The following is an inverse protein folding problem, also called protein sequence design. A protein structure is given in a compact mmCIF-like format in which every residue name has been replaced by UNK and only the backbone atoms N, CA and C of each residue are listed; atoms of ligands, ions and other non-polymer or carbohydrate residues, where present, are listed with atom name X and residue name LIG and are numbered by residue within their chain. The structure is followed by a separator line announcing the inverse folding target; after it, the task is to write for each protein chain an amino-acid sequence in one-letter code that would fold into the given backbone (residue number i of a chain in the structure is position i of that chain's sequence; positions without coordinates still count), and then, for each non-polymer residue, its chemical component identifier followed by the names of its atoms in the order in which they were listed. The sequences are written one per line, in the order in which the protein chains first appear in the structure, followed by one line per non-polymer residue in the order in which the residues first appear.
data_IF_528258751982
#
_entry.id   IF_528258751982
#
_cell.length_a   1.000
_cell.length_b   1.000
_cell.length_c   1.000
_cell.angle_alpha   90.00
_cell.angle_beta   90.00
_cell.angle_gamma   90.00
#
_symmetry.space_group_name_H-M   'P 1'
#
loop_
_entity.id
_entity.type
_entity.pdbx_description
1 polymer ?
#
# COMPACT_ATOMS: atom_id res chain seq x y z
N UNK A 1 -34.45 -0.72 30.39
CA UNK A 1 -33.49 0.43 30.16
C UNK A 1 -32.33 0.46 29.75
N UNK A 2 -31.77 0.57 28.72
CA UNK A 2 -32.47 0.41 27.29
C UNK A 2 -31.11 -0.32 26.38
N UNK A 3 -31.91 -0.70 25.37
CA UNK A 3 -31.27 -1.45 24.05
C UNK A 3 -30.50 -0.45 23.41
N UNK A 4 -29.41 -0.80 23.27
CA UNK A 4 -28.20 0.31 22.14
C UNK A 4 -27.45 -1.28 21.41
N UNK A 5 -28.04 -2.06 20.71
CA UNK A 5 -27.53 -1.62 19.41
C UNK A 5 -26.83 -2.28 18.53
N UNK A 6 -27.03 -3.40 18.25
CA UNK A 6 -26.20 -4.37 17.26
C UNK A 6 -25.77 -3.39 16.25
N UNK A 7 -24.68 -3.08 15.80
CA UNK A 7 -23.98 -3.03 14.89
C UNK A 7 -22.96 -3.74 14.38
N UNK A 8 -22.85 -4.87 14.80
CA UNK A 8 -21.23 -6.10 13.73
C UNK A 8 -22.44 -6.85 12.96
N UNK A 9 -22.14 -6.11 11.73
CA UNK A 9 -23.09 -7.54 9.88
C UNK A 9 -22.63 -8.48 9.88
N UNK A 10 -20.96 -9.07 11.11
CA UNK A 10 -20.08 -10.42 11.15
C UNK A 10 -20.16 -10.63 12.13
N UNK A 11 -20.84 -10.41 13.00
CA UNK A 11 -20.25 -11.02 14.45
C UNK A 11 -21.17 -11.98 14.66
N UNK A 12 -22.62 -13.07 13.90
CA UNK A 12 -22.77 -14.18 14.11
C UNK A 12 -22.68 -15.19 13.20
N UNK A 13 -21.91 -16.41 13.97
CA UNK A 13 -21.80 -17.09 13.87
C UNK A 13 -22.29 -18.15 12.97
N UNK A 14 -22.38 -18.28 12.12
CA UNK A 14 -22.77 -19.49 10.94
C UNK A 14 -21.40 -19.89 9.46
N UNK A 15 -21.25 -20.78 9.77
CA UNK A 15 -20.05 -21.38 8.97
C UNK A 15 -20.33 -21.11 7.81
N UNK A 16 -19.14 -20.46 7.02
CA UNK A 16 -18.99 -19.40 5.89
C UNK A 16 -19.82 -20.33 5.30
N UNK A 17 -21.02 -20.08 4.52
CA UNK A 17 -21.69 -20.96 3.60
C UNK A 17 -20.98 -20.67 2.03
N UNK A 18 -20.75 -21.88 0.98
CA UNK A 18 -20.50 -21.38 -0.26
C UNK A 18 -21.32 -20.11 -0.60
N UNK A 19 -22.45 -19.68 -0.55
CA UNK A 19 -22.69 -18.80 -0.62
C UNK A 19 -22.25 -17.35 -0.30
N UNK A 20 -21.88 -17.15 1.22
CA UNK A 20 -20.78 -16.08 1.68
C UNK A 20 -19.66 -16.15 1.17
N UNK A 21 -18.57 -16.81 0.60
CA UNK A 21 -17.23 -17.01 -0.21
C UNK A 21 -17.93 -16.70 -1.45
N UNK A 22 -19.12 -16.88 -2.25
CA UNK A 22 -19.41 -16.21 -3.44
C UNK A 22 -19.33 -15.27 -3.27
N UNK A 23 -20.44 -14.41 -2.41
CA UNK A 23 -20.68 -13.01 -2.35
C UNK A 23 -18.76 -12.12 -2.46
N UNK A 24 -18.72 -12.66 -1.44
CA UNK A 24 -17.15 -12.10 -0.70
C UNK A 24 -16.27 -11.56 -2.43
N UNK A 25 -15.96 -13.11 -3.18
CA UNK A 25 -15.20 -12.95 -4.36
C UNK A 25 -16.29 -12.25 -5.61
N UNK A 26 -17.15 -12.20 -5.61
CA UNK A 26 -17.63 -11.31 -6.88
C UNK A 26 -17.74 -9.93 -6.30
N UNK A 27 -17.96 -9.42 -5.26
CA UNK A 27 -17.61 -8.08 -4.56
C UNK A 27 -16.26 -7.74 -4.43
N UNK A 28 -15.15 -8.38 -4.02
CA UNK A 28 -13.78 -8.18 -4.63
C UNK A 28 -13.42 -7.94 -5.73
N UNK A 29 -14.06 -8.61 -7.32
CA UNK A 29 -13.54 -8.66 -8.22
C UNK A 29 -14.47 -7.14 -8.54
N UNK A 30 -15.53 -6.99 -8.03
CA UNK A 30 -16.54 -6.05 -8.93
C UNK A 30 -15.58 -4.77 -7.98
N UNK A 31 -15.55 -4.32 -6.90
CA UNK A 31 -14.97 -2.99 -6.74
C UNK A 31 -13.37 -3.21 -6.84
N UNK A 32 -12.47 -3.95 -6.94
CA UNK A 32 -11.28 -3.71 -7.62
C UNK A 32 -11.56 -3.35 -9.23
N UNK A 33 -12.36 -4.02 -9.83
CA UNK A 33 -12.61 -3.76 -11.59
C UNK A 33 -13.22 -2.20 -11.70
N UNK A 34 -13.88 -1.85 -10.80
CA UNK A 34 -14.65 -0.48 -10.45
C UNK A 34 -13.59 0.50 -10.58
N UNK A 35 -12.86 0.11 -9.09
CA UNK A 35 -11.67 0.73 -8.86
C UNK A 35 -10.22 0.73 -10.21
N UNK A 36 -10.55 0.12 -11.17
CA UNK A 36 -9.55 0.55 -12.14
C UNK A 36 -9.55 1.31 -13.15
N UNK A 37 -11.30 0.74 -13.69
CA UNK A 37 -11.99 1.71 -14.33
C UNK A 37 -12.07 2.62 -14.00
N UNK A 38 -12.23 3.24 -12.71
CA UNK A 38 -12.13 4.79 -12.80
C UNK A 38 -10.70 4.92 -12.70
N UNK A 39 -9.78 4.11 -12.49
CA UNK A 39 -8.13 5.21 -12.54
C UNK A 39 -7.81 5.10 -13.91
N UNK A 40 -7.91 4.30 -14.67
CA UNK A 40 -7.81 4.52 -16.11
C UNK A 40 -8.68 5.18 -16.56
N UNK A 41 -9.65 5.82 -16.28
CA UNK A 41 -11.20 7.24 -16.72
C UNK A 41 -10.01 8.38 -16.17
N UNK A 42 -9.67 8.14 -14.95
CA UNK A 42 -9.22 9.39 -14.46
C UNK A 42 -7.85 9.73 -15.06
N UNK A 43 -6.74 8.89 -15.18
CA UNK A 43 -5.63 9.03 -16.11
C UNK A 43 -5.69 9.10 -17.65
N UNK A 44 -6.58 8.62 -18.35
CA UNK A 44 -6.94 8.93 -19.81
C UNK A 44 -6.92 10.32 -20.16
N UNK A 45 -7.87 10.77 -19.08
CA UNK A 45 -7.37 12.38 -19.35
C UNK A 45 -6.97 14.01 -19.48
N UNK A 46 -6.07 13.38 -21.07
CA UNK A 46 -5.21 14.40 -20.90
C UNK A 46 -3.83 13.94 -20.76
N UNK A 47 -2.54 15.00 -21.65
CA UNK A 47 -1.35 14.58 -21.14
C UNK A 47 -0.71 14.77 -19.54
N UNK A 48 0.11 13.89 -19.08
CA UNK A 48 0.98 14.24 -17.64
C UNK A 48 1.45 15.72 -17.50
N UNK A 49 2.01 16.28 -18.99
CA UNK A 49 2.89 17.57 -18.69
C UNK A 49 2.37 18.97 -19.45
N UNK A 50 0.72 18.42 -20.13
CA UNK A 50 -0.34 19.51 -19.96
C UNK A 50 -1.08 20.11 -19.34
N UNK A 51 -0.29 21.17 -18.61
CA UNK A 51 -0.53 21.90 -16.97
C UNK A 51 -1.76 22.78 -17.64
N UNK A 52 -2.51 23.28 -18.47
CA UNK A 52 -3.59 23.94 -18.64
C UNK A 52 -4.85 23.83 -18.92
N UNK A 53 -5.24 22.74 -18.65
CA UNK A 53 -6.43 21.90 -19.17
C UNK A 53 -6.08 20.76 -19.09
N UNK A 54 -5.61 19.74 -18.32
CA UNK A 54 -5.70 18.52 -17.90
C UNK A 54 -6.08 17.88 -16.80
N UNK A 55 -7.37 17.22 -17.17
CA UNK A 55 -7.89 16.73 -15.83
C UNK A 55 -7.24 15.13 -15.09
N UNK A 56 -6.02 15.08 -15.34
CA UNK A 56 -5.19 13.96 -15.21
C UNK A 56 -4.81 14.05 -13.38
N UNK A 57 -4.73 13.30 -13.24
CA UNK A 57 -3.68 13.23 -11.41
C UNK A 57 -2.28 13.82 -11.69
N UNK A 58 -2.23 12.93 -12.63
CA UNK A 58 -0.07 13.30 -13.08
C UNK A 58 -0.45 14.91 -13.38
N UNK A 59 -0.94 15.42 -14.22
CA UNK A 59 -0.95 16.86 -14.55
C UNK A 59 -1.00 17.58 -13.39
N UNK A 60 -2.07 17.32 -12.30
CA UNK A 60 -1.95 18.17 -11.06
C UNK A 60 -0.33 18.00 -10.22
N UNK A 61 -0.14 16.77 -10.14
CA UNK A 61 1.13 16.02 -9.59
C UNK A 61 2.02 17.50 -10.52
N UNK A 62 2.27 17.47 -11.36
CA UNK A 62 3.07 18.52 -11.94
C UNK A 62 3.16 20.02 -11.86
N UNK A 63 1.80 20.49 -12.09
CA UNK A 63 1.19 21.55 -11.80
C UNK A 63 1.49 22.45 -10.14
N UNK A 64 1.01 21.54 -9.49
CA UNK A 64 1.07 21.53 -8.07
C UNK A 64 2.63 20.88 -7.73
N UNK A 65 3.37 21.60 -8.32
CA UNK A 65 4.80 20.92 -7.91
C UNK A 65 5.46 21.08 -6.82
N UNK A 66 5.62 19.86 -5.89
CA UNK A 66 6.06 20.14 -4.62
C UNK A 66 7.47 18.85 -3.90
N UNK A 67 7.68 18.87 -2.54
CA UNK A 67 9.01 17.72 -2.46
C UNK A 67 8.16 16.84 -2.40
N UNK A 68 7.03 16.36 -2.65
CA UNK A 68 6.04 15.22 -2.70
C UNK A 68 5.79 14.57 -4.15
N UNK A 69 6.22 15.88 -5.12
CA UNK A 69 6.27 15.20 -6.84
C UNK A 69 6.28 13.90 -6.94
N UNK A 70 5.67 12.66 -7.64
CA UNK A 70 6.63 11.84 -8.05
C UNK A 70 6.60 11.27 -9.72
N UNK A 71 7.70 10.62 -9.79
CA UNK A 71 7.38 10.49 -11.25
C UNK A 71 6.25 9.83 -11.68
N UNK A 72 5.80 9.94 -12.51
CA UNK A 72 4.66 9.85 -13.55
C UNK A 72 4.38 8.21 -14.56
N UNK A 73 5.93 8.31 -14.65
CA UNK A 73 6.06 6.94 -15.47
C UNK A 73 5.75 5.57 -14.39
N UNK A 74 5.56 5.73 -13.08
CA UNK A 74 5.08 4.68 -11.78
C UNK A 74 3.80 4.54 -12.18
N UNK A 75 3.16 5.69 -12.34
CA UNK A 75 1.50 5.74 -12.40
C UNK A 75 1.08 5.62 -13.63
N UNK A 76 1.82 6.05 -14.69
CA UNK A 76 0.95 5.95 -16.29
C UNK A 76 0.46 4.51 -16.59
N UNK A 77 -0.82 4.64 -17.84
CA UNK A 77 -1.19 3.88 -18.30
C UNK A 77 -1.42 4.48 -19.90
N UNK A 78 0.17 4.19 -20.30
CA UNK A 78 0.43 4.95 -21.79
C UNK A 78 0.34 2.88 -22.36
N UNK A 79 -1.12 3.18 -23.68
CA UNK A 79 -1.51 2.08 -24.28
C UNK A 79 -0.13 1.12 -25.13
N UNK A 80 0.65 2.17 -25.46
CA UNK A 80 2.21 1.39 -26.60
C UNK A 80 3.41 0.52 -25.68
N UNK A 81 3.02 1.33 -23.92
CA UNK A 81 4.46 0.58 -24.44
C UNK A 81 4.20 0.04 -22.55
N UNK A 82 3.83 -1.01 -22.17
CA UNK A 82 3.38 -1.48 -21.24
C UNK A 82 2.35 -1.39 -20.05
N UNK A 83 1.30 -1.30 -19.89
CA UNK A 83 0.37 -0.94 -18.24
C UNK A 83 0.90 -1.54 -17.80
N UNK A 84 1.62 -0.79 -16.57
CA UNK A 84 2.20 -1.34 -15.57
C UNK A 84 1.60 -0.15 -14.19
N UNK A 85 0.76 0.28 -14.40
CA UNK A 85 0.32 1.40 -13.24
C UNK A 85 0.27 0.05 -11.85
N UNK A 86 1.69 0.53 -11.27
CA UNK A 86 2.80 -0.59 -10.23
C UNK A 86 0.67 -1.12 -9.14
N UNK A 87 0.52 0.07 -8.79
CA UNK A 87 -0.43 -0.02 -7.47
C UNK A 87 -1.61 -0.89 -7.62
N UNK A 88 -2.25 -0.83 -7.91
CA UNK A 88 -3.50 -1.55 -8.46
C UNK A 88 -3.15 -3.06 -9.14
N UNK A 89 -2.81 -3.59 -9.85
CA UNK A 89 -1.80 -4.54 -10.08
C UNK A 89 -1.34 -5.18 -8.89
N UNK A 90 -0.71 -4.89 -8.12
CA UNK A 90 -0.31 -6.01 -6.55
C UNK A 90 -1.58 -6.28 -6.18
N UNK A 91 -3.08 -6.31 -6.48
CA UNK A 91 -3.91 -6.22 -5.44
C UNK A 91 -4.44 -7.83 -6.34
N UNK A 92 -4.23 -8.25 -7.75
CA UNK A 92 -4.55 -9.13 -8.43
C UNK A 92 -4.08 -10.09 -7.82
N UNK A 93 -2.79 -10.10 -7.07
CA UNK A 93 -2.44 -11.31 -5.95
C UNK A 93 -3.04 -12.10 -4.72
N UNK A 94 -4.11 -10.70 -4.54
CA UNK A 94 -4.86 -10.91 -3.19
C UNK A 94 -6.30 -11.43 -4.00
N UNK A 95 -6.24 -11.49 -5.07
CA UNK A 95 -7.55 -11.79 -5.84
C UNK A 95 -7.41 -13.19 -5.80
N UNK A 96 -5.88 -13.62 -6.84
CA UNK A 96 -5.64 -14.87 -6.78
C UNK A 96 -5.98 -15.38 -5.65
N UNK A 97 -5.21 -15.44 -4.40
CA UNK A 97 -5.41 -16.35 -3.14
C UNK A 97 -7.39 -16.47 -2.57
N UNK A 98 -8.28 -15.82 -3.32
CA UNK A 98 -9.65 -15.98 -3.24
C UNK A 98 -9.88 -17.27 -3.96
N UNK A 99 -8.93 -17.51 -4.89
CA UNK A 99 -9.27 -18.75 -5.75
C UNK A 99 -8.69 -19.88 -5.66
N UNK A 100 -8.16 -19.72 -4.43
CA UNK A 100 -6.68 -20.73 -3.84
C UNK A 100 -7.50 -22.18 -3.77
N UNK A 101 -6.81 -23.31 -4.01
CA UNK A 101 -7.21 -24.74 -3.47
C UNK A 101 -7.01 -24.71 -2.33
N UNK A 102 -6.12 -24.32 -1.47
CA UNK A 102 -6.66 -24.16 0.24
C UNK A 102 -7.63 -23.78 0.85
N UNK A 103 -8.25 -24.05 1.58
CA UNK A 103 -9.61 -23.71 2.11
C UNK A 103 -8.86 -22.98 3.65
N UNK A 104 -8.06 -22.50 4.04
CA UNK A 104 -7.61 -21.97 5.02
C UNK A 104 -6.95 -20.61 4.47
N UNK A 105 -6.32 -20.72 3.07
CA UNK A 105 -6.80 -19.52 2.81
C UNK A 105 -7.07 -18.64 2.10
N UNK A 106 -8.57 -19.69 1.51
CA UNK A 106 -9.60 -19.06 1.34
C UNK A 106 -10.35 -18.41 2.51
N UNK A 107 -10.61 -18.83 3.50
CA UNK A 107 -11.23 -18.27 5.09
C UNK A 107 -10.30 -17.24 5.17
N UNK A 108 -8.72 -17.10 5.09
CA UNK A 108 -8.10 -15.86 5.62
C UNK A 108 -8.24 -14.91 4.90
N UNK A 109 -9.04 -15.02 3.58
CA UNK A 109 -8.89 -13.75 2.49
C UNK A 109 -10.38 -13.26 2.95
N UNK A 110 -11.49 -14.38 2.89
CA UNK A 110 -12.58 -13.82 3.41
C UNK A 110 -12.34 -12.64 4.73
N UNK A 111 -11.96 -13.50 5.60
CA UNK A 111 -11.72 -12.31 7.23
C UNK A 111 -11.19 -10.51 6.59
N UNK A 112 -10.30 -10.72 5.31
CA UNK A 112 -10.13 -9.43 4.90
C UNK A 112 -10.89 -8.54 3.90
N UNK A 113 -11.84 -9.21 3.10
CA UNK A 113 -12.26 -9.25 2.01
C UNK A 113 -13.13 -7.49 2.16
N UNK A 114 -13.74 -7.22 3.48
CA UNK A 114 -14.34 -6.39 3.68
C UNK A 114 -13.33 -5.20 3.52
N UNK A 115 -12.02 -5.12 4.04
CA UNK A 115 -11.49 -4.08 4.23
C UNK A 115 -10.93 -3.65 2.58
N UNK A 116 -10.56 -4.60 2.28
CA UNK A 116 -9.81 -4.83 0.42
C UNK A 116 -11.25 -4.04 0.09
N UNK A 117 -12.48 -4.32 -0.25
CA UNK A 117 -13.64 -3.86 -0.97
C UNK A 117 -13.70 -2.03 -0.61
N UNK A 118 -13.74 -2.10 0.74
CA UNK A 118 -13.50 -0.53 1.38
C UNK A 118 -12.61 -0.05 0.81
N UNK A 119 -11.11 -0.14 1.18
CA UNK A 119 -10.32 0.31 0.02
C UNK A 119 -10.38 0.90 -1.27
N UNK A 120 -10.82 -0.14 -1.87
CA UNK A 120 -11.10 -0.06 -3.37
C UNK A 120 -12.47 1.42 -3.71
N UNK A 121 -13.41 1.24 -3.05
CA UNK A 121 -14.37 2.39 -3.34
C UNK A 121 -13.94 3.53 -2.66
N UNK A 122 -12.95 3.69 -1.38
CA UNK A 122 -12.58 5.13 -1.20
C UNK A 122 -11.30 5.29 -1.52
N UNK A 123 -10.90 4.71 -2.81
CA UNK A 123 -9.41 4.63 -3.46
C UNK A 123 -10.44 5.72 -4.83
N UNK A 124 -11.65 5.02 -5.13
CA UNK A 124 -11.74 5.34 -6.40
C UNK A 124 -12.68 6.66 -6.26
N UNK A 125 -13.34 6.99 -4.78
CA UNK A 125 -14.00 8.08 -4.04
C UNK A 125 -12.82 9.15 -4.32
N UNK A 126 -11.66 8.95 -3.92
CA UNK A 126 -10.52 9.66 -3.58
C UNK A 126 -10.06 10.18 -5.30
N UNK A 127 -9.93 9.42 -5.79
CA UNK A 127 -9.09 9.61 -6.97
C UNK A 127 -10.14 10.81 -8.07
N UNK A 128 -11.52 10.56 -7.68
CA UNK A 128 -12.74 11.00 -8.58
C UNK A 128 -12.37 12.85 -7.87
N UNK A 129 -12.30 12.94 -6.55
CA UNK A 129 -12.09 14.14 -5.74
C UNK A 129 -10.88 14.74 -6.31
N UNK A 130 -9.78 13.97 -6.23
CA UNK A 130 -8.70 14.29 -6.22
C UNK A 130 -8.33 15.33 -7.73
N UNK A 131 -8.82 14.48 -8.99
CA UNK A 131 -8.89 15.22 -10.21
C UNK A 131 -9.93 16.49 -10.55
N UNK A 132 -10.82 16.50 -9.55
CA UNK A 132 -11.70 17.41 -9.62
C UNK A 132 -11.32 18.88 -8.58
N UNK A 133 -10.05 18.77 -7.94
CA UNK A 133 -9.17 19.68 -7.33
C UNK A 133 -9.88 19.55 -5.81
N UNK A 134 -10.74 18.96 -5.40
CA UNK A 134 -11.78 18.39 -3.82
C UNK A 134 -10.76 18.69 -2.81
N UNK A 135 -9.31 18.82 -3.03
CA UNK A 135 -8.35 18.28 -1.99
C UNK A 135 -8.74 18.31 -0.99
N UNK A 136 -9.32 19.11 0.16
CA UNK A 136 -9.93 18.79 1.56
C UNK A 136 -10.69 17.41 1.66
N UNK A 137 -11.63 17.67 0.90
CA UNK A 137 -12.57 16.44 1.16
C UNK A 137 -11.90 14.75 0.25
N UNK A 138 -11.32 15.07 -0.32
CA UNK A 138 -10.02 13.79 -0.58
C UNK A 138 -8.91 13.48 0.18
N UNK A 139 -8.57 14.45 0.95
CA UNK A 139 -7.82 14.45 2.32
C UNK A 139 -8.62 13.47 3.25
N UNK A 140 -10.16 14.01 3.51
CA UNK A 140 -10.89 13.21 4.54
C UNK A 140 -10.90 11.85 4.05
N UNK A 141 -10.98 11.66 2.86
CA UNK A 141 -11.05 9.79 2.21
C UNK A 141 -10.20 9.22 2.57
N UNK A 142 -9.17 10.06 1.75
CA UNK A 142 -7.32 9.30 2.60
C UNK A 142 -7.18 8.79 3.82
N UNK A 143 -7.77 9.39 4.98
CA UNK A 143 -7.68 9.06 6.41
C UNK A 143 -8.62 8.50 6.85
N UNK A 144 -10.03 8.52 6.13
CA UNK A 144 -11.19 7.09 6.58
C UNK A 144 -10.18 5.82 5.96
N UNK A 145 -9.69 5.80 4.38
CA UNK A 145 -8.75 4.74 4.10
C UNK A 145 -7.46 4.17 4.68
N UNK A 146 -6.83 5.21 5.24
CA UNK A 146 -5.59 4.68 6.18
C UNK A 146 -6.42 4.56 7.46
N UNK A 147 -7.51 5.58 8.13
CA UNK A 147 -7.82 4.25 8.91
C UNK A 147 -8.17 2.67 8.79
N UNK A 148 -9.51 2.36 7.77
CA UNK A 148 -9.66 1.48 7.56
C UNK A 148 -8.53 0.11 7.22
N UNK A 149 -7.31 0.61 6.60
CA UNK A 149 -6.01 -0.19 6.56
C UNK A 149 -5.19 -0.75 7.57
N UNK A 150 -5.46 0.74 8.32
CA UNK A 150 -4.75 0.45 9.81
C UNK A 150 -5.18 -0.43 10.50
N UNK A 151 -6.90 -0.60 10.56
CA UNK A 151 -6.99 -1.53 11.57
C UNK A 151 -7.31 -2.99 11.02
N UNK A 152 -7.33 -3.22 9.61
CA UNK A 152 -6.30 -4.07 8.95
C UNK A 152 -5.47 -4.94 9.33
N UNK A 153 -4.17 -4.16 9.39
CA UNK A 153 -3.08 -3.87 9.53
C UNK A 153 -2.96 -4.68 11.03
N UNK A 154 -3.22 -4.07 12.36
CA UNK A 154 -3.34 -4.43 13.45
C UNK A 154 -3.96 -5.24 14.24
N UNK A 155 -5.72 -5.96 13.15
CA UNK A 155 -6.27 -6.95 13.60
C UNK A 155 -5.35 -8.52 12.60
N UNK A 156 -4.87 -7.95 11.88
CA UNK A 156 -4.48 -9.72 11.30
C UNK A 156 -2.73 -9.73 11.34
N UNK A 157 -2.59 -9.95 12.08
CA UNK A 157 -1.15 -9.81 11.77
C UNK A 157 -0.21 -10.86 11.40
N UNK A 158 -0.76 -11.84 11.04
CA UNK A 158 -0.37 -13.01 10.69
C UNK A 158 -1.10 -13.62 9.01
N UNK A 159 -0.58 -12.79 8.75
CA UNK A 159 -1.29 -13.00 7.11
C UNK A 159 -0.29 -13.67 6.18
N UNK A 160 -0.64 -14.53 5.79
CA UNK A 160 0.64 -15.25 4.38
C UNK A 160 0.95 -13.79 3.44
N UNK A 161 2.30 -13.39 3.63
CA UNK A 161 2.78 -12.83 2.48
C UNK A 161 1.96 -12.17 1.58
N UNK A 162 1.70 -12.96 0.61
CA UNK A 162 1.14 -12.65 -0.39
C UNK A 162 -0.43 -11.79 -0.35
N UNK A 163 -1.22 -12.04 0.76
CA UNK A 163 -2.00 -11.60 1.18
C UNK A 163 -1.89 -10.46 2.17
N UNK A 164 -0.78 -10.10 2.59
CA UNK A 164 -0.13 -8.89 3.45
C UNK A 164 0.96 -7.76 2.27
N UNK A 165 1.15 -8.29 2.02
CA UNK A 165 1.65 -7.56 0.82
C UNK A 165 0.39 -6.76 -0.32
N UNK A 166 -0.26 -7.49 -0.84
CA UNK A 166 -1.31 -7.44 -2.01
C UNK A 166 -2.07 -6.09 -1.03
N UNK A 167 -2.84 -6.47 -0.19
CA UNK A 167 -4.47 -6.40 0.57
C UNK A 167 -3.98 -5.16 1.54
N UNK A 168 -2.51 -5.55 2.21
CA UNK A 168 -2.54 -4.73 3.83
C UNK A 168 -1.22 -3.41 3.59
N UNK A 169 -0.10 -3.88 2.90
CA UNK A 169 0.99 -3.18 3.35
C UNK A 169 1.27 -2.43 2.17
N UNK A 170 1.16 -3.01 0.61
CA UNK A 170 1.39 -1.90 -0.24
C UNK A 170 0.26 -1.03 -0.17
N UNK A 171 -1.54 -1.01 -0.52
CA UNK A 171 -2.52 -0.19 -0.31
C UNK A 171 -2.03 1.20 0.78
N UNK A 172 -1.27 0.33 2.27
CA UNK A 172 -1.21 1.08 3.09
C UNK A 172 -0.53 2.35 3.30
N UNK A 173 0.52 1.80 2.87
CA UNK A 173 2.45 2.68 2.25
C UNK A 173 1.74 3.48 1.12
N UNK A 174 0.90 3.30 -0.02
CA UNK A 174 0.57 4.53 -0.71
C UNK A 174 -0.64 5.31 -0.29
N UNK A 175 -1.23 5.14 0.72
CA UNK A 175 -2.80 5.70 1.33
C UNK A 175 -1.68 6.80 2.42
N UNK A 176 -0.53 6.15 2.97
CA UNK A 176 0.31 7.21 3.94
C UNK A 176 1.16 8.66 3.17
N UNK A 177 1.23 7.93 1.69
CA UNK A 177 2.66 8.84 1.18
C UNK A 177 0.88 9.90 0.67
N UNK A 178 0.03 9.22 0.28
CA UNK A 178 -1.11 9.60 -0.47
C UNK A 178 -1.74 11.46 0.74
N UNK A 179 -1.76 10.80 1.79
CA UNK A 179 -1.86 12.18 2.61
C UNK A 179 -0.88 13.18 2.52
N UNK A 180 0.16 13.12 2.62
CA UNK A 180 1.48 14.18 2.56
C UNK A 180 0.81 14.55 1.59
N UNK A 181 1.13 13.85 0.25
CA UNK A 181 1.12 14.40 -1.14
C UNK A 181 -0.15 15.33 -1.32
N UNK A 182 -1.40 14.35 -0.76
CA UNK A 182 -2.97 15.44 -1.10
C UNK A 182 -2.60 16.42 -0.28
N UNK A 183 -2.26 16.33 0.99
CA UNK A 183 -2.09 17.12 1.91
C UNK A 183 -1.10 18.47 1.42
N UNK A 184 -0.03 18.45 0.79
CA UNK A 184 0.29 19.72 0.14
C UNK A 184 0.14 20.08 -1.00
N UNK A 185 -0.99 19.37 -1.63
CA UNK A 185 -1.20 20.21 -2.86
C UNK A 185 -2.34 21.15 -2.33
N UNK A 186 -2.73 21.31 -0.79
CA UNK A 186 -3.98 22.23 -0.29
C UNK A 186 -3.05 23.82 0.03
N UNK A 187 -1.84 23.22 0.12
CA UNK A 187 -0.73 24.55 0.64
C UNK A 187 -0.91 25.55 -0.44
N UNK A 188 -1.10 26.85 -0.43
CA UNK A 188 -0.82 27.86 -1.39
C UNK A 188 0.76 28.37 -1.66
N UNK A 189 1.16 28.54 -2.64
CA UNK A 189 2.21 29.04 -2.86
C UNK A 189 3.50 27.68 -2.30
N UNK A 190 3.66 26.58 -2.88
CA UNK A 190 4.59 25.65 -2.70
C UNK A 190 5.82 25.80 -2.86
N UNK A 191 6.15 26.93 -4.13
CA UNK A 191 7.73 27.21 -4.07
C UNK A 191 8.01 28.01 -2.78
N UNK A 192 7.23 28.19 -2.27
CA UNK A 192 7.73 29.08 -0.96
C UNK A 192 9.03 28.17 0.01
N UNK A 193 10.42 29.00 0.31
CA UNK A 193 11.09 28.36 1.06
C UNK A 193 10.70 27.58 2.22
N UNK A 194 9.36 28.06 3.08
CA UNK A 194 8.77 27.30 3.84
C UNK A 194 8.14 26.10 3.91
N UNK A 195 7.70 26.40 3.13
CA UNK A 195 6.90 25.17 2.43
C UNK A 195 7.85 23.79 1.72
N UNK A 196 8.96 24.14 1.34
CA UNK A 196 9.47 23.50 0.78
C UNK A 196 10.79 22.79 1.79
N UNK A 197 11.11 23.47 2.63
CA UNK A 197 11.98 22.85 4.21
C UNK A 197 10.49 21.84 4.75
N UNK A 198 9.31 22.32 4.94
CA UNK A 198 8.00 21.58 5.92
C UNK A 198 8.48 20.46 4.86
N UNK A 199 8.20 20.44 3.70
CA UNK A 199 8.20 19.14 2.39
C UNK A 199 9.01 18.36 3.28
N UNK A 200 10.58 18.61 3.10
CA UNK A 200 12.12 18.00 3.45
C UNK A 200 12.09 17.58 4.76
N UNK A 201 11.03 18.05 5.79
CA UNK A 201 11.14 17.65 7.04
C UNK A 201 9.81 16.20 7.04
N UNK A 202 8.48 16.19 6.05
CA UNK A 202 7.81 15.64 6.25
C UNK A 202 8.03 14.26 5.56
N UNK A 203 8.77 14.55 4.36
CA UNK A 203 9.68 13.47 3.66
C UNK A 203 9.98 12.11 4.57
N UNK A 204 10.76 12.76 6.04
CA UNK A 204 11.05 11.72 6.74
C UNK A 204 9.93 10.82 7.28
N UNK A 205 8.83 11.04 7.54
CA UNK A 205 8.03 10.22 7.75
C UNK A 205 7.62 9.24 7.65
N UNK A 206 8.32 9.08 5.86
CA UNK A 206 8.27 7.78 5.64
C UNK A 206 9.16 6.76 6.09
N UNK A 207 10.67 7.35 6.57
CA UNK A 207 11.56 6.33 7.34
C UNK A 207 11.24 5.99 8.44
N UNK A 208 10.18 7.04 9.68
CA UNK A 208 10.20 6.90 11.05
C UNK A 208 8.88 5.31 10.96
N UNK A 209 8.20 5.70 10.05
CA UNK A 209 7.28 4.60 9.73
C UNK A 209 7.09 3.59 9.01
N UNK A 210 8.64 3.18 8.30
CA UNK A 210 9.18 2.19 7.62
C UNK A 210 9.55 1.42 8.84
N UNK A 211 10.69 1.83 9.63
CA UNK A 211 11.69 1.60 10.65
C UNK A 211 10.39 1.17 11.56
N UNK A 212 9.12 1.91 11.89
CA UNK A 212 8.78 1.01 13.10
C UNK A 212 7.79 0.25 12.44
N UNK A 213 7.83 -0.25 11.15
CA UNK A 213 7.08 -1.44 10.84
C UNK A 213 8.10 -2.17 10.74
N UNK A 214 9.37 -2.29 10.69
CA UNK A 214 10.45 -3.53 10.79
C UNK A 214 10.64 -3.85 12.29
N UNK A 215 10.50 -2.79 13.25
CA UNK A 215 10.92 -2.84 14.66
C UNK A 215 9.82 -3.31 15.61
N UNK A 216 8.60 -2.22 15.47
CA UNK A 216 7.54 -2.56 16.45
C UNK A 216 6.57 -3.58 15.47
N UNK A 217 6.46 -3.95 14.45
CA UNK A 217 5.51 -4.31 13.87
C UNK A 217 6.20 -5.75 13.66
N UNK A 218 8.05 -5.91 12.66
CA UNK A 218 7.92 -6.87 12.44
C UNK A 218 7.50 -6.90 11.17
N UNK A 219 6.80 -6.32 10.00
CA UNK A 219 6.17 -6.58 9.03
C UNK A 219 7.91 -6.18 7.74
N UNK A 220 8.40 -6.80 7.26
CA UNK A 220 9.02 -6.42 6.06
C UNK A 220 8.86 -6.17 4.71
N UNK A 221 7.20 -6.68 4.84
CA UNK A 221 6.50 -5.82 3.00
C UNK A 221 6.53 -4.48 3.29
N UNK A 222 6.00 -4.03 4.41
CA UNK A 222 5.71 -2.46 4.98
C UNK A 222 6.85 -1.35 4.51
N UNK A 223 8.34 -1.81 5.01
CA UNK A 223 8.79 -0.99 5.16
C UNK A 223 9.47 -1.28 3.61
N UNK A 224 9.85 -2.32 2.71
CA UNK A 224 9.86 -2.86 1.44
C UNK A 224 8.76 -1.55 0.59
N UNK A 225 8.10 -1.42 0.66
CA UNK A 225 6.90 -0.73 0.15
C UNK A 225 7.12 0.96 0.17
N UNK A 226 7.52 0.95 1.24
CA UNK A 226 8.08 2.70 1.28
C UNK A 226 9.08 2.78 0.86
N UNK A 227 10.16 1.58 0.74
CA UNK A 227 11.67 1.82 0.34
C UNK A 227 11.33 2.31 -1.55
N UNK A 228 10.32 1.68 -1.84
CA UNK A 228 9.77 1.31 -3.07
C UNK A 228 9.39 3.22 -3.65
N UNK A 229 8.19 3.06 -2.64
CA UNK A 229 7.56 4.98 -2.52
C UNK A 229 8.44 5.28 -2.47
N UNK A 230 9.80 5.90 -1.67
CA UNK A 230 10.92 6.74 -1.45
C UNK A 230 11.62 7.15 -2.53
N UNK A 231 12.05 5.54 -3.20
CA UNK A 231 13.12 5.78 -4.40
C UNK A 231 12.08 6.69 -5.56
N UNK A 232 10.80 5.77 -5.83
CA UNK A 232 9.66 6.89 -6.84
C UNK A 232 9.85 8.56 -6.67
N UNK A 233 9.53 8.86 -5.46
CA UNK A 233 9.65 10.07 -5.06
C UNK A 233 10.97 10.90 -5.69
N UNK A 234 11.88 10.29 -5.34
CA UNK A 234 13.55 10.29 -5.45
C UNK A 234 13.64 10.93 -6.99
N UNK A 235 13.13 9.53 -7.62
CA UNK A 235 12.72 9.74 -9.46
C UNK A 235 12.26 11.13 -9.77
N UNK A 236 11.23 11.26 -9.82
CA UNK A 236 10.26 12.28 -9.29
C UNK A 236 10.53 13.83 -9.36
N UNK A 237 11.61 13.86 -8.10
CA UNK A 237 12.63 15.42 -8.00
C UNK A 237 13.77 14.87 -8.66
N UNK A 238 14.27 14.26 -9.52
CA UNK A 238 15.33 14.42 -10.59
C UNK A 238 14.81 14.91 -11.80
N UNK A 239 13.41 14.51 -12.34
CA UNK A 239 12.72 15.34 -13.44
C UNK A 239 12.34 16.29 -13.33
N UNK A 240 12.32 17.09 -11.93
CA UNK A 240 12.21 18.57 -12.04
C UNK A 240 13.16 19.49 -11.69
N UNK A 241 14.64 18.67 -11.67
CA UNK A 241 15.64 19.18 -11.45
C UNK A 241 15.37 19.92 -10.08
N UNK A 242 15.08 19.25 -8.80
CA UNK A 242 14.86 19.62 -7.42
C UNK A 242 16.09 20.17 -6.56
N UNK A 243 15.83 21.06 -5.87
CA UNK A 243 17.38 21.34 -4.79
C UNK A 243 17.81 19.85 -4.26
N UNK A 244 19.15 20.16 -4.15
CA UNK A 244 19.74 18.79 -3.46
C UNK A 244 19.04 18.11 -2.49
N UNK A 245 18.90 19.03 -1.58
CA UNK A 245 17.83 18.28 -0.02
C UNK A 245 16.31 17.39 -0.29
N UNK A 246 16.00 18.34 -1.22
CA UNK A 246 14.67 17.41 -1.80
C UNK A 246 14.66 16.01 -2.48
N UNK A 247 16.29 16.11 -3.42
CA UNK A 247 16.43 14.88 -3.93
C UNK A 247 16.87 14.13 -3.11
N UNK A 248 17.85 14.31 -2.20
CA UNK A 248 18.75 13.36 -1.23
C UNK A 248 17.76 12.96 -0.36
N UNK A 249 17.20 13.32 0.01
CA UNK A 249 16.36 12.65 1.52
C UNK A 249 15.30 11.19 0.97
N UNK A 250 14.68 11.43 -0.19
CA UNK A 250 14.02 10.23 -0.83
C UNK A 250 14.58 8.88 -0.85
N UNK A 251 16.35 9.29 -1.69
CA UNK A 251 16.71 7.83 -1.85
C UNK A 251 17.28 7.39 -0.44
N UNK A 252 17.90 8.37 0.18
CA UNK A 252 18.67 7.89 1.91
C UNK A 252 18.01 7.08 2.35
N UNK A 253 16.15 7.75 2.17
CA UNK A 253 15.34 6.98 3.19
C UNK A 253 14.78 5.49 2.00
N UNK A 254 14.69 5.68 1.20
CA UNK A 254 14.55 4.45 0.07
C UNK A 254 15.74 3.50 0.47
N UNK A 255 16.71 3.47 0.65
CA UNK A 255 18.12 2.81 0.42
C UNK A 255 18.21 2.17 2.25
N UNK A 256 18.31 3.62 3.10
CA UNK A 256 18.00 3.08 4.34
C UNK A 256 17.15 1.65 4.60
N UNK A 257 15.69 2.16 4.30
CA UNK A 257 14.51 1.49 4.38
C UNK A 257 14.68 -0.24 3.79
N UNK A 258 15.30 0.05 2.25
CA UNK A 258 15.47 -1.37 1.88
C UNK A 258 16.61 -2.40 2.12
N UNK A 259 17.71 -1.44 2.60
CA UNK A 259 19.00 -2.61 3.23
C UNK A 259 18.25 -2.97 4.57
N UNK A 260 18.03 -1.95 5.28
CA UNK A 260 16.92 -2.67 6.61
C UNK A 260 15.89 -4.16 6.49
N UNK A 261 15.39 -4.07 5.51
CA UNK A 261 14.37 -4.97 5.17
C UNK A 261 14.95 -6.27 4.49
N UNK A 262 16.05 -6.34 3.67
CA UNK A 262 16.98 -7.06 3.19
C UNK A 262 17.71 -7.80 4.10
N UNK A 263 18.45 -6.95 4.78
CA UNK A 263 19.02 -7.50 6.31
C UNK A 263 17.81 -8.29 6.87
N UNK A 264 16.43 -7.77 7.53
CA UNK A 264 15.71 -8.62 8.11
C UNK A 264 15.20 -10.30 7.53
N UNK A 265 15.05 -9.92 6.32
CA UNK A 265 14.81 -11.15 5.64
C UNK A 265 16.00 -12.11 5.45
N UNK A 266 17.05 -11.54 5.24
CA UNK A 266 18.39 -12.66 5.74
C UNK A 266 18.86 -13.60 6.67
N UNK A 267 18.23 -12.40 7.82
CA UNK A 267 18.31 -13.13 9.66
C UNK A 267 17.39 -13.55 9.50
N UNK A 268 16.29 -13.42 9.16
CA UNK A 268 15.26 -14.65 9.22
C UNK A 268 15.26 -16.17 8.61
N UNK A 269 16.06 -15.91 6.91
CA UNK A 269 16.44 -17.22 6.30
C UNK A 269 17.28 -18.16 6.89
N UNK A 270 18.59 -17.11 7.77
CA UNK A 270 19.37 -17.81 8.80
C UNK A 270 18.88 -18.64 9.64
N UNK A 271 18.34 -17.96 10.63
CA UNK A 271 17.12 -18.69 11.60
C UNK A 271 16.70 -19.97 11.23
N UNK A 272 16.07 -20.05 10.23
CA UNK A 272 15.31 -20.94 9.65
C UNK A 272 16.38 -22.31 8.99
N UNK A 273 17.08 -21.86 8.67
CA UNK A 273 18.37 -22.99 7.85
C UNK A 273 18.60 -23.38 9.33
N UNK A 274 19.31 -22.75 10.18
CA UNK A 274 20.13 -23.83 11.18
C UNK A 274 18.90 -24.15 12.50
N UNK A 275 17.97 -23.40 12.74
CA UNK A 275 16.96 -24.71 13.24
C UNK A 275 16.61 -25.80 12.10
N UNK A 276 16.55 -25.64 11.47
CA UNK A 276 15.99 -26.88 10.53
C UNK A 276 16.86 -28.39 10.12
N UNK A 277 18.50 -27.46 10.77
CA UNK A 277 19.38 -28.64 10.78
C UNK A 277 19.20 -28.84 12.33
N UNK A 278 19.26 -28.11 13.39
CA UNK A 278 19.70 -28.65 14.55
C UNK A 278 18.16 -29.70 14.85
N UNK A 279 17.02 -29.69 14.02
CA UNK A 279 16.08 -30.41 14.49
C UNK A 279 16.33 -31.86 13.60
N UNK A 280 17.02 -31.46 12.49
CA UNK A 280 17.18 -32.75 11.92
C UNK A 280 18.43 -33.58 12.71
N UNK A 281 19.11 -33.17 13.01
CA UNK A 281 20.14 -33.80 13.84
C UNK A 281 19.44 -34.63 15.60
N UNK A 282 19.07 -34.07 15.91
CA UNK A 282 18.30 -34.44 17.26
C UNK A 282 17.63 -35.58 16.70
N UNK A 283 16.26 -35.53 15.76
CA UNK A 283 15.52 -36.72 15.40
C UNK A 283 16.61 -38.00 14.75
N UNK A 284 18.01 -38.10 14.12
CA UNK A 284 18.74 -38.96 14.09
C UNK A 284 19.63 -38.99 15.17
N UNK A 285 19.79 -38.42 16.46
CA UNK A 285 20.29 -39.33 16.94
C UNK A 285 19.28 -39.89 18.51
N UNK A 286 17.66 -39.32 18.31
CA UNK A 286 17.08 -39.97 18.89
C UNK A 286 16.88 -41.43 18.02
N UNK A 287 16.97 -41.91 16.90
CA UNK A 287 16.36 -43.13 15.77
C UNK A 287 17.74 -43.94 16.01
N UNK A 288 19.10 -43.38 16.32
CA UNK A 288 19.62 -44.57 16.72
C UNK A 288 20.00 -44.89 18.08
N UNK A 289 19.28 -44.48 18.97
CA UNK A 289 19.10 -44.12 20.76
C UNK A 289 17.98 -45.70 20.91
N UNK A 290 17.26 -45.82 20.00
CA UNK A 290 15.48 -46.56 19.84
C UNK A 290 16.29 -48.03 19.06
N UNK A 291 17.33 -47.74 18.48
CA UNK A 291 17.68 -48.74 17.66
C UNK A 291 18.83 -49.85 18.08
N UNK A 292 19.55 -49.27 19.66
CA UNK A 292 19.87 -49.98 20.79
C UNK A 292 19.64 -50.65 21.72
#
# INVERSE_FOLDING_TARGET
MGHFGDFGLFCHRESNGLSGVTVAKTLSIVSWLASIIVSVYCGSRGSPHDTEQSQNPWALNYAHSSSFTMNSTLGRHDANETPRSSLLNWQVLFIVQLFSRDSDRVQQAVHVCIYFIANNVLHAIFLLLFVHSFFWLSEAVLVLNFINLSVLHFRHKALPLQIQLSAVSFPLSWTFFALYWNGFMMVPNQSLVAARVVGCVFIWALLGYGILSLGAFKDPAMSLCLSFISIAVGVGQIERLASTPELVAPFVIGMVLGFATLLQLHMCWLRSTFGRKSAKSENLAEEKSVSA
#
